data_IF_186761230718
#
_entry.id   IF_186761230718
#
_cell.length_a   1.000
_cell.length_b   1.000
_cell.length_c   1.000
_cell.angle_alpha   90.00
_cell.angle_beta   90.00
_cell.angle_gamma   90.00
#
_symmetry.space_group_name_H-M   'P 1'
#
loop_
_entity.id
_entity.type
_entity.pdbx_description
1 polymer ?
#
# COMPACT_ATOMS: atom_id res chain seq x y z
N UNK A 1 8.22 -18.25 -2.36
CA UNK A 1 8.88 -17.07 -1.74
C UNK A 1 8.91 -15.86 -3.43
N UNK A 2 8.65 -14.80 -3.32
CA UNK A 2 8.87 -13.88 -4.56
C UNK A 2 10.62 -13.55 -4.61
N UNK A 3 11.45 -14.10 -5.24
CA UNK A 3 12.97 -13.71 -5.08
C UNK A 3 12.94 -12.32 -5.49
N UNK A 4 12.74 -11.00 -4.97
CA UNK A 4 13.17 -9.79 -5.61
C UNK A 4 14.73 -9.56 -5.50
N UNK A 5 15.43 -8.95 -6.59
CA UNK A 5 16.84 -8.57 -6.89
C UNK A 5 17.49 -8.03 -5.59
N UNK A 6 18.64 -7.87 -5.47
CA UNK A 6 19.07 -7.53 -4.03
C UNK A 6 18.79 -5.85 -4.27
N UNK A 7 18.82 -5.05 -5.25
CA UNK A 7 18.66 -3.67 -5.64
C UNK A 7 17.69 -3.23 -5.37
N UNK A 8 16.19 -3.67 -5.80
CA UNK A 8 14.70 -3.75 -5.66
C UNK A 8 14.42 -3.80 -3.76
N UNK A 9 15.62 -4.84 -3.24
CA UNK A 9 14.74 -4.94 -1.71
C UNK A 9 16.04 -3.47 -1.06
N UNK A 10 17.08 -3.41 -1.30
CA UNK A 10 18.00 -2.33 -0.90
C UNK A 10 17.05 -0.79 -1.35
N UNK A 11 16.22 -0.51 -2.56
CA UNK A 11 15.66 0.59 -2.97
C UNK A 11 14.83 0.69 -2.04
N UNK A 12 14.18 -0.67 -1.39
CA UNK A 12 12.59 -0.21 -0.75
C UNK A 12 12.91 -0.37 0.60
N UNK A 13 13.82 -0.35 1.23
CA UNK A 13 14.46 -0.29 2.94
C UNK A 13 14.87 1.08 2.44
N UNK A 14 15.25 1.99 1.72
CA UNK A 14 15.71 3.20 1.74
C UNK A 14 14.41 4.44 1.07
N UNK A 15 13.30 4.00 1.14
CA UNK A 15 12.31 4.64 0.88
C UNK A 15 11.09 4.97 1.92
N UNK A 16 10.41 5.78 1.92
CA UNK A 16 8.72 6.28 2.62
C UNK A 16 8.23 4.99 2.72
N UNK A 17 8.26 4.23 1.70
CA UNK A 17 6.92 2.67 1.33
C UNK A 17 7.46 1.71 2.43
N UNK A 18 8.60 1.86 2.85
CA UNK A 18 9.35 1.07 4.08
C UNK A 18 8.68 1.10 4.93
N UNK A 19 8.77 2.51 5.45
CA UNK A 19 8.32 2.99 6.71
C UNK A 19 6.86 3.15 7.09
N UNK A 20 5.88 3.33 6.00
CA UNK A 20 4.42 2.81 5.66
C UNK A 20 4.11 1.22 5.97
N UNK A 21 4.89 0.85 5.73
CA UNK A 21 4.88 -1.19 5.60
C UNK A 21 4.85 -1.53 6.68
N UNK A 22 6.09 -0.63 7.78
CA UNK A 22 6.44 -1.20 9.00
C UNK A 22 5.15 -0.72 10.05
N UNK A 23 4.67 0.41 9.35
CA UNK A 23 3.94 1.13 10.48
C UNK A 23 2.96 0.23 10.22
N UNK A 24 1.98 0.25 9.25
CA UNK A 24 1.06 -0.95 8.69
C UNK A 24 0.92 -2.09 9.51
N UNK A 25 2.03 -2.89 9.56
CA UNK A 25 2.21 -4.07 9.88
C UNK A 25 2.06 -3.80 11.89
N UNK A 26 2.58 -2.90 12.39
CA UNK A 26 2.98 -3.09 13.63
C UNK A 26 1.81 -2.61 14.49
N UNK A 27 1.16 -1.47 13.62
CA UNK A 27 -0.48 -1.14 14.08
C UNK A 27 -1.46 -1.85 13.48
N UNK A 28 -1.44 -2.98 12.74
CA UNK A 28 -2.42 -3.73 12.46
C UNK A 28 -3.53 -2.94 11.69
N UNK A 29 -2.56 -1.67 10.77
CA UNK A 29 -3.78 -0.89 10.01
C UNK A 29 -3.46 -1.64 8.61
N UNK A 30 -5.06 -1.02 8.32
CA UNK A 30 -5.03 -1.02 6.51
C UNK A 30 -4.50 -0.19 5.63
N UNK A 31 -3.23 -0.47 4.68
CA UNK A 31 -2.86 0.27 3.96
C UNK A 31 -3.69 0.65 2.69
N UNK A 32 -4.33 2.04 2.35
CA UNK A 32 -4.51 1.93 0.92
C UNK A 32 -3.60 2.76 0.13
N UNK A 33 -4.03 2.37 -0.97
CA UNK A 33 -3.13 2.69 -2.40
C UNK A 33 -3.45 2.63 -4.23
N UNK A 34 -3.73 3.66 -4.54
CA UNK A 34 -3.43 3.21 -6.47
C UNK A 34 -3.05 2.30 -6.48
N UNK A 35 -1.68 1.79 -6.02
CA UNK A 35 -1.16 0.81 -6.99
C UNK A 35 -1.49 -0.51 -7.11
N UNK A 36 -1.13 -1.58 -8.17
CA UNK A 36 -1.74 -2.77 -8.27
C UNK A 36 -0.53 -3.81 -8.51
N UNK A 37 -0.76 -4.40 -7.51
CA UNK A 37 0.57 -6.00 -7.72
C UNK A 37 1.55 -5.89 -9.03
N UNK A 38 2.43 -6.43 -9.22
CA UNK A 38 3.17 -6.96 -10.28
C UNK A 38 4.05 -7.81 -9.97
N UNK A 39 4.14 -8.87 -11.09
CA UNK A 39 5.08 -10.22 -11.06
C UNK A 39 6.51 -9.95 -11.11
N UNK A 40 6.75 -8.25 -11.73
CA UNK A 40 8.06 -7.89 -11.41
C UNK A 40 8.96 -8.14 -10.44
N UNK A 41 10.14 -8.51 -10.13
CA UNK A 41 10.83 -8.85 -9.48
C UNK A 41 12.12 -7.91 -8.59
N UNK A 42 11.88 -6.26 -10.08
CA UNK A 42 13.24 -5.60 -9.61
C UNK A 42 12.24 -4.37 -9.36
N UNK A 43 11.21 -4.36 -8.59
CA UNK A 43 10.56 -3.03 -7.65
C UNK A 43 9.74 -3.78 -6.79
N UNK A 44 10.21 -3.49 -5.25
CA UNK A 44 9.12 -3.62 -4.57
C UNK A 44 7.63 -3.02 -4.27
N UNK A 45 6.42 -3.34 -4.59
CA UNK A 45 5.65 -2.66 -4.25
C UNK A 45 4.74 -2.52 -3.26
N UNK A 46 3.79 -1.57 -2.99
CA UNK A 46 2.84 -1.62 -1.78
C UNK A 46 2.01 -2.91 -1.43
N UNK A 47 1.45 -2.81 -2.52
CA UNK A 47 0.55 -4.07 -2.33
C UNK A 47 1.41 -5.63 -2.33
N UNK A 48 2.19 -5.88 -3.05
CA UNK A 48 3.17 -6.63 -2.82
C UNK A 48 3.69 -7.45 -1.16
N UNK A 49 4.34 -6.14 -1.16
CA UNK A 49 4.89 -6.24 0.55
C UNK A 49 3.73 -6.45 1.44
N UNK A 50 2.68 -5.89 1.53
CA UNK A 50 1.56 -6.18 2.21
C UNK A 50 1.13 -7.80 2.20
N UNK A 51 1.06 -8.02 0.83
CA UNK A 51 0.65 -9.64 0.78
C UNK A 51 1.43 -10.53 1.31
N UNK A 52 2.64 -10.05 1.48
CA UNK A 52 3.68 -11.03 1.74
C UNK A 52 4.04 -11.01 3.36
N UNK A 53 3.35 -9.93 4.13
CA UNK A 53 3.06 -9.72 5.28
C UNK A 53 1.83 -9.97 5.72
N UNK A 54 1.12 -10.48 5.30
CA UNK A 54 -0.57 -10.63 5.46
C UNK A 54 -0.69 -9.25 6.30
N UNK A 55 -0.63 -8.05 5.08
CA UNK A 55 -1.22 -6.69 5.82
C UNK A 55 -2.73 -6.68 4.65
N UNK A 56 -3.46 -5.91 5.44
CA UNK A 56 -4.54 -5.84 5.00
C UNK A 56 -4.82 -4.27 3.93
N UNK A 57 -4.48 -4.43 2.70
CA UNK A 57 -4.48 -3.91 1.43
C UNK A 57 -5.42 -3.63 0.84
N UNK A 58 -6.25 -2.53 0.36
CA UNK A 58 -7.46 -1.95 -0.62
C UNK A 58 -7.32 -1.20 -1.34
N UNK A 59 -7.95 -0.74 -2.44
CA UNK A 59 -7.89 0.34 -3.35
C UNK A 59 -8.54 1.53 -2.53
N UNK A 60 -8.37 2.85 -2.82
CA UNK A 60 -9.33 4.38 -2.39
C UNK A 60 -11.09 4.22 -3.04
N UNK A 61 -10.85 3.26 -4.05
CA UNK A 61 -12.47 2.75 -4.14
C UNK A 61 -13.10 1.71 -3.45
N UNK A 62 -12.54 1.12 -2.78
CA UNK A 62 -13.05 0.10 -2.00
C UNK A 62 -13.09 0.85 -0.83
N UNK A 63 -12.20 1.38 -0.09
CA UNK A 63 -11.91 2.09 0.90
C UNK A 63 -13.68 3.12 1.19
N UNK A 64 -13.75 3.89 -0.03
CA UNK A 64 -14.40 5.22 -0.02
C UNK A 64 -16.13 4.07 -0.43
N UNK A 65 -16.21 3.18 -0.83
CA UNK A 65 -17.19 2.37 -0.87
C UNK A 65 -17.52 1.54 0.40
N UNK A 66 -16.74 1.07 1.42
CA UNK A 66 -16.79 0.16 2.44
C UNK A 66 -17.23 1.50 3.35
N UNK A 67 -16.60 2.79 3.86
CA UNK A 67 -16.86 3.51 4.47
C UNK A 67 -17.95 4.40 3.96
N UNK A 68 -18.63 4.56 2.65
CA UNK A 68 -19.84 5.33 2.64
C UNK A 68 -19.63 6.86 2.33
N UNK A 69 -18.28 7.05 2.09
CA UNK A 69 -17.79 8.70 1.79
C UNK A 69 -18.88 9.14 1.03
N UNK A 70 -19.30 10.41 1.74
CA UNK A 70 -20.05 11.14 0.62
C UNK A 70 -19.49 12.47 0.28
N UNK A 71 -19.33 12.90 -1.03
CA UNK A 71 -18.54 13.75 -1.26
C UNK A 71 -19.40 15.59 -1.54
N UNK A 72 -19.61 15.93 -0.32
CA UNK A 72 -20.43 17.49 -0.58
C UNK A 72 -19.74 18.63 -1.19
N UNK A 73 -20.01 19.28 -2.05
CA UNK A 73 -20.05 20.86 -2.28
C UNK A 73 -19.81 21.51 -1.02
N UNK A 74 -18.92 22.26 -0.64
CA UNK A 74 -19.04 23.14 0.36
C UNK A 74 -19.84 24.29 -0.33
N UNK A 75 -20.66 24.78 0.59
CA UNK A 75 -21.50 26.81 0.12
C UNK A 75 -20.15 27.55 -0.45
N UNK A 76 -20.60 27.65 -1.84
CA UNK A 76 -19.75 28.90 -2.23
C UNK A 76 -20.21 30.45 -1.38
N UNK A 77 -18.93 30.49 -1.05
CA UNK A 77 -18.46 31.86 -0.27
C UNK A 77 -19.74 33.05 -0.22
#
# INVERSE_FOLDING_TARGET
>A
SQHYTQSAVSTFLQVADYYLIAQAHAGRHTVVTHEVPSASTRRVKIPDACIGLGIKCVTPYEMLRTERARFVLGQAP
#
